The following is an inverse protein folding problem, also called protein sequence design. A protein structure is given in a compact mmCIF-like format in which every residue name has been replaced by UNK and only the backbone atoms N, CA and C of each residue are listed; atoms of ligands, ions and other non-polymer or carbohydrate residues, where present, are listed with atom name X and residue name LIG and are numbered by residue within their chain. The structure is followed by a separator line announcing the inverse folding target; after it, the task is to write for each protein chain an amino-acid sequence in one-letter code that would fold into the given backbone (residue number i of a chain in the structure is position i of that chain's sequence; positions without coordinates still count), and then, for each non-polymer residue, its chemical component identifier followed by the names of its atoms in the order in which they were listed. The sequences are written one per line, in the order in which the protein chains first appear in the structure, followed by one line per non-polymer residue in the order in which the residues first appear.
data_IF_870472998531
#
_entry.id   IF_870472998531
#
_cell.length_a   1.000
_cell.length_b   1.000
_cell.length_c   1.000
_cell.angle_alpha   90.00
_cell.angle_beta   90.00
_cell.angle_gamma   90.00
#
_symmetry.space_group_name_H-M   'P 1'
#
loop_
_entity.id
_entity.type
_entity.pdbx_description
1 polymer ?
#
# COMPACT_ATOMS: atom_id res chain seq x y z
N UNK A 1 -1.08 1.54 2.70
CA UNK A 1 -0.28 1.76 4.21
C UNK A 1 -0.49 0.29 4.53
N UNK A 2 0.60 0.01 5.31
CA UNK A 2 0.53 -1.50 6.00
C UNK A 2 0.21 -1.05 7.26
N UNK A 3 -0.56 -2.44 8.27
CA UNK A 3 -1.34 -2.21 9.30
C UNK A 3 -0.65 -1.73 10.59
N UNK A 4 0.93 -1.56 10.14
CA UNK A 4 1.32 -0.72 11.48
C UNK A 4 0.75 1.04 11.00
N UNK A 5 0.80 1.36 10.27
CA UNK A 5 0.43 2.82 10.13
C UNK A 5 -0.90 3.26 10.05
N UNK A 6 -2.00 1.98 10.23
CA UNK A 6 -2.94 2.37 9.61
C UNK A 6 -4.21 2.27 10.75
N UNK A 7 -4.83 3.56 11.21
CA UNK A 7 -6.24 3.14 12.24
C UNK A 7 -6.94 4.40 11.74
N UNK A 8 -8.48 3.77 12.47
CA UNK A 8 -9.69 4.57 12.00
C UNK A 8 -9.55 6.11 12.33
N UNK A 9 -8.93 6.29 13.67
CA UNK A 9 -8.80 7.91 14.02
C UNK A 9 -7.52 8.70 13.04
N UNK A 10 -6.68 7.90 12.88
CA UNK A 10 -6.06 8.07 11.90
C UNK A 10 -6.75 8.86 10.47
N UNK A 11 -6.95 7.94 9.95
CA UNK A 11 -7.72 8.06 8.39
C UNK A 11 -8.56 9.33 8.52
N UNK A 12 -9.50 9.06 9.21
CA UNK A 12 -10.19 10.44 9.75
C UNK A 12 -9.74 11.83 10.02
N UNK A 13 -8.37 11.71 10.83
CA UNK A 13 -8.27 12.68 10.62
C UNK A 13 -7.30 13.47 9.46
N UNK A 14 -6.83 12.69 8.85
CA UNK A 14 -5.74 12.66 7.49
C UNK A 14 -6.86 13.65 6.14
N UNK A 15 -8.38 12.50 6.57
CA UNK A 15 -9.10 13.72 5.25
C UNK A 15 -9.55 14.75 5.55
N UNK A 16 -9.46 15.17 6.97
CA UNK A 16 -10.01 16.58 7.25
C UNK A 16 -8.82 17.51 7.47
N UNK A 17 -8.95 19.24 7.22
CA UNK A 17 -8.06 20.00 7.49
C UNK A 17 -7.33 19.69 9.03
N UNK A 18 -5.70 19.81 8.49
CA UNK A 18 -5.31 20.82 7.21
C UNK A 18 -4.21 19.62 6.27
N UNK A 19 -4.93 18.62 6.35
CA UNK A 19 -3.88 17.47 5.63
C UNK A 19 -4.65 17.47 4.48
N UNK A 20 -6.21 16.89 4.37
CA UNK A 20 -6.63 16.45 2.74
C UNK A 20 -6.21 15.41 2.26
N UNK A 21 -5.73 14.37 3.20
CA UNK A 21 -5.18 13.39 2.11
C UNK A 21 -6.32 12.06 2.49
N UNK A 22 -6.28 11.02 1.86
CA UNK A 22 -6.87 10.18 1.80
C UNK A 22 -6.38 9.09 2.25
N UNK A 23 -6.64 8.17 2.95
CA UNK A 23 -5.81 6.80 3.16
C UNK A 23 -6.33 5.37 2.63
N UNK A 24 -5.43 4.43 1.86
CA UNK A 24 -5.73 2.94 1.82
C UNK A 24 -4.91 2.27 2.46
N UNK A 25 -5.52 1.57 3.37
CA UNK A 25 -4.51 0.52 4.27
C UNK A 25 -5.13 -0.66 4.62
N UNK A 26 -4.42 -1.81 5.25
CA UNK A 26 -4.55 -2.60 5.76
C UNK A 26 -4.87 -2.36 7.53
N UNK A 27 -5.76 -3.45 8.06
CA UNK A 27 -6.28 -3.16 9.81
C UNK A 27 -6.02 -4.19 10.07
N UNK A 28 -5.20 -4.26 11.76
CA UNK A 28 -5.32 -5.72 12.34
C UNK A 28 -6.44 -5.92 12.56
N UNK A 29 -6.72 -7.55 12.52
CA UNK A 29 -8.27 -7.87 13.39
C UNK A 29 -8.60 -7.59 14.66
N UNK A 30 -7.16 -6.98 15.46
CA UNK A 30 -8.23 -6.78 17.02
C UNK A 30 -7.88 -5.61 16.83
N UNK A 31 -8.32 -4.75 16.24
CA UNK A 31 -8.98 -3.69 16.53
C UNK A 31 -10.46 -3.53 16.56
N UNK A 32 -10.49 -2.13 18.20
CA UNK A 32 -11.77 -2.51 18.74
C UNK A 32 -12.76 -2.08 17.96
N UNK A 33 -12.54 -1.25 16.98
CA UNK A 33 -13.17 -0.33 16.35
C UNK A 33 -13.67 -1.35 15.17
N UNK A 34 -13.57 -2.56 14.49
CA UNK A 34 -13.68 -3.46 13.56
C UNK A 34 -15.06 -4.09 14.11
N UNK A 35 -16.42 -4.20 13.80
CA UNK A 35 -17.92 -4.88 14.38
C UNK A 35 -17.27 -5.92 14.40
N UNK A 36 -17.75 -7.00 15.43
CA UNK A 36 -17.58 -8.26 15.80
C UNK A 36 -18.75 -9.34 14.56
N UNK A 37 -19.51 -8.79 14.09
CA UNK A 37 -19.89 -9.55 12.87
C UNK A 37 -19.55 -9.86 11.58
N UNK A 38 -18.15 -8.69 11.44
CA UNK A 38 -16.60 -8.66 10.19
C UNK A 38 -15.77 -9.20 10.84
N UNK A 39 -15.01 -9.63 12.05
CA UNK A 39 -14.32 -9.63 12.72
C UNK A 39 -14.15 -11.26 13.06
N UNK A 40 -15.37 -11.96 13.22
CA UNK A 40 -15.82 -13.54 13.65
C UNK A 40 -15.76 -14.68 12.71
N UNK A 41 -14.85 -14.95 12.27
CA UNK A 41 -14.22 -16.66 11.80
C UNK A 41 -15.34 -17.43 11.83
N UNK A 42 -16.74 -16.32 11.04
CA UNK A 42 -17.76 -17.69 10.96
C UNK A 42 -17.55 -18.67 9.94
N UNK A 43 -17.53 -19.72 10.35
CA UNK A 43 -17.69 -20.72 9.41
C UNK A 43 -18.39 -21.29 7.92
N UNK A 44 -19.40 -20.37 8.42
CA UNK A 44 -20.71 -20.64 7.73
C UNK A 44 -20.46 -18.97 6.52
N UNK A 45 -19.52 -18.26 6.29
CA UNK A 45 -19.11 -17.58 5.68
C UNK A 45 -18.49 -18.33 4.23
N UNK A 46 -19.21 -18.08 3.27
CA UNK A 46 -18.49 -18.68 2.21
C UNK A 46 -17.14 -18.14 1.87
N UNK A 47 -16.01 -19.01 1.06
CA UNK A 47 -14.96 -18.22 0.61
C UNK A 47 -15.51 -17.23 -0.85
N UNK A 48 -14.34 -15.90 -0.65
CA UNK A 48 -14.42 -15.20 -1.69
C UNK A 48 -15.45 -14.12 -1.81
N UNK A 49 -16.49 -14.11 -0.77
CA UNK A 49 -17.04 -13.07 0.02
C UNK A 49 -16.49 -11.90 0.35
N UNK A 50 -16.99 -10.55 0.73
CA UNK A 50 -16.74 -9.54 1.23
C UNK A 50 -18.14 -8.86 2.69
N UNK A 51 -17.90 -8.30 3.04
CA UNK A 51 -18.34 -7.92 3.97
C UNK A 51 -17.98 -6.21 4.19
N UNK A 52 -18.41 -5.17 3.74
CA UNK A 52 -18.21 -3.42 3.73
C UNK A 52 -19.23 -3.17 5.10
N UNK A 53 -18.17 -2.37 6.01
CA UNK A 53 -19.16 -1.33 6.81
C UNK A 53 -18.38 -0.01 6.51
N UNK A 54 -19.59 1.02 6.44
CA UNK A 54 -19.48 2.12 6.55
C UNK A 54 -18.88 3.32 7.32
N UNK A 55 -18.82 4.13 7.46
CA UNK A 55 -18.91 5.30 7.92
C UNK A 55 -18.89 6.76 7.56
N UNK A 56 -18.97 7.73 8.11
CA UNK A 56 -19.46 8.91 7.24
C UNK A 56 -18.36 9.36 6.78
N UNK A 57 -16.84 9.12 7.12
CA UNK A 57 -15.83 9.36 6.27
C UNK A 57 -15.03 8.10 5.49
N UNK A 58 -15.39 7.03 6.17
CA UNK A 58 -14.43 5.74 5.39
C UNK A 58 -15.37 4.62 5.61
N UNK A 59 -14.89 3.80 4.35
CA UNK A 59 -15.04 2.93 4.16
C UNK A 59 -14.31 0.83 4.69
N UNK A 60 -14.82 0.56 5.31
CA UNK A 60 -14.51 -0.74 5.69
C UNK A 60 -14.49 -2.00 5.09
N UNK A 61 -13.30 -2.49 4.67
CA UNK A 61 -14.02 -3.93 3.73
C UNK A 61 -13.46 -5.58 4.74
N UNK A 62 -14.20 -6.00 5.13
CA UNK A 62 -13.57 -7.86 5.41
C UNK A 62 -13.70 -8.79 4.35
N UNK A 63 -12.68 -8.91 3.64
CA UNK A 63 -12.31 -10.13 2.82
C UNK A 63 -12.05 -11.44 3.26
N UNK A 64 -12.71 -12.49 3.05
CA UNK A 64 -12.42 -13.83 3.10
C UNK A 64 -11.75 -14.67 1.97
N UNK A 65 -10.60 -15.07 1.63
CA UNK A 65 -9.98 -15.09 0.52
C UNK A 65 -9.66 -17.18 0.99
N UNK A 66 -9.49 -17.18 2.28
CA UNK A 66 -9.51 -18.57 2.39
C UNK A 66 -10.34 -19.39 4.12
N UNK A 67 -10.41 -19.80 3.99
CA UNK A 67 -10.87 -20.64 5.21
C UNK A 67 -11.22 -20.05 6.98
N UNK A 68 -9.53 -19.92 6.81
CA UNK A 68 -8.92 -19.36 8.32
C UNK A 68 -8.25 -17.73 8.24
N UNK A 69 -8.24 -17.52 7.01
CA UNK A 69 -7.85 -16.33 7.07
C UNK A 69 -8.97 -14.99 6.82
N UNK A 70 -9.17 -13.49 7.27
CA UNK A 70 -10.11 -12.99 6.75
C UNK A 70 -8.84 -11.19 6.60
N UNK A 71 -9.26 -10.41 5.63
CA UNK A 71 -8.03 -9.44 4.88
C UNK A 71 -9.30 -8.38 5.47
N UNK A 72 -8.92 -7.92 6.36
CA UNK A 72 -9.47 -5.89 6.43
C UNK A 72 -8.82 -5.02 5.97
N UNK A 73 -9.36 -4.57 5.19
CA UNK A 73 -8.59 -2.94 4.82
C UNK A 73 -10.02 -1.69 4.75
N UNK A 74 -9.07 -0.57 5.17
CA UNK A 74 -9.66 0.87 5.67
C UNK A 74 -9.67 1.75 4.34
N UNK A 75 -10.66 2.03 3.65
CA UNK A 75 -10.15 2.91 2.95
C UNK A 75 -11.34 4.46 3.45
N UNK A 76 -10.36 5.82 3.23
CA UNK A 76 -11.12 6.74 3.01
C UNK A 76 -11.19 7.62 1.36
N UNK A 77 -10.94 6.58 0.51
CA UNK A 77 -11.12 7.16 -0.99
C UNK A 77 -12.29 6.86 -1.69
N UNK A 78 -12.85 5.63 -1.08
CA UNK A 78 -13.99 4.54 -1.37
C UNK A 78 -15.20 4.99 -0.75
N UNK A 79 -16.09 5.38 -1.37
CA UNK A 79 -17.83 5.82 -0.64
C UNK A 79 -18.47 4.51 -0.53
N UNK A 80 -18.34 3.79 -2.14
CA UNK A 80 -19.11 2.81 -1.85
C UNK A 80 -18.00 1.04 -2.28
N UNK A 81 -18.79 0.08 -1.83
CA UNK A 81 -18.24 -1.49 -2.27
C UNK A 81 -18.64 -1.68 -2.74
N UNK A 82 -17.81 -1.62 -4.30
CA UNK A 82 -17.88 -2.28 -5.21
C UNK A 82 -17.03 -3.31 -5.71
N UNK A 83 -17.76 -4.64 -6.36
CA UNK A 83 -17.18 -5.98 -6.44
C UNK A 83 -16.51 -6.29 -7.62
N UNK A 84 -15.79 -6.91 -8.29
CA UNK A 84 -15.27 -6.75 -9.26
C UNK A 84 -15.81 -8.48 -9.57
N UNK A 85 -16.70 -8.55 -10.88
CA UNK A 85 -17.24 -9.74 -11.06
C UNK A 85 -16.40 -11.11 -11.47
N UNK A 86 -15.87 -10.58 -11.91
CA UNK A 86 -14.81 -11.82 -12.44
C UNK A 86 -13.60 -12.12 -11.60
N UNK A 87 -13.43 -11.34 -10.90
CA UNK A 87 -12.11 -11.60 -9.63
C UNK A 87 -12.65 -12.11 -8.65
N UNK A 88 -14.05 -11.50 -8.12
CA UNK A 88 -14.62 -11.81 -6.75
C UNK A 88 -13.99 -10.61 -5.77
N UNK A 89 -13.30 -9.75 -6.14
CA UNK A 89 -12.36 -9.11 -5.41
C UNK A 89 -13.20 -7.56 -4.99
N UNK A 90 -13.00 -6.69 -3.98
CA UNK A 90 -13.43 -5.74 -3.59
C UNK A 90 -12.39 -4.75 -4.02
N UNK A 91 -12.86 -3.82 -5.37
CA UNK A 91 -12.37 -2.52 -5.51
C UNK A 91 -10.97 -2.15 -4.61
N UNK A 92 -11.41 -1.50 -3.53
CA UNK A 92 -10.56 -1.38 -2.19
C UNK A 92 -8.92 -2.16 -2.25
N UNK A 93 -9.44 -3.68 -2.60
CA UNK A 93 -8.03 -4.88 -2.44
C UNK A 93 -7.52 -4.32 -4.05
N UNK A 94 -7.76 -4.11 -4.88
CA UNK A 94 -7.33 -3.77 -6.02
C UNK A 94 -6.67 -2.53 -6.01
N UNK A 95 -6.99 -1.75 -5.57
CA UNK A 95 -6.19 -0.46 -5.45
C UNK A 95 -5.49 -0.57 -4.12
N UNK A 96 -5.80 -1.55 -3.43
CA UNK A 96 -4.36 -1.61 -2.29
C UNK A 96 -3.15 -2.19 -2.87
N UNK A 97 -3.60 -2.98 -4.06
CA UNK A 97 -2.48 -4.23 -4.56
C UNK A 97 -1.52 -3.11 -5.59
N UNK A 98 -1.82 -2.58 -6.39
CA UNK A 98 -1.45 -1.86 -7.10
C UNK A 98 -0.99 -0.73 -6.70
N UNK A 99 -0.93 -0.27 -5.31
CA UNK A 99 -0.35 1.10 -4.75
C UNK A 99 0.62 0.37 -3.58
N UNK A 100 0.78 -0.98 -2.95
CA UNK A 100 1.25 -1.24 -1.86
C UNK A 100 2.63 -1.51 -2.10
N UNK A 101 2.86 -1.91 -3.37
CA UNK A 101 4.74 -2.48 -3.17
C UNK A 101 5.73 -1.13 -3.65
N UNK A 102 4.98 -0.04 -3.87
CA UNK A 102 6.24 0.92 -4.35
C UNK A 102 7.63 0.92 -3.70
N UNK A 103 7.14 1.38 -2.20
CA UNK A 103 8.42 1.39 -1.32
C UNK A 103 9.41 0.03 -1.65
N UNK A 104 8.14 -1.45 -1.51
CA UNK A 104 9.08 -2.35 -1.84
C UNK A 104 9.92 -2.68 -2.85
N UNK A 105 10.01 -2.15 -4.08
CA UNK A 105 10.33 -2.26 -5.40
C UNK A 105 11.50 -0.90 -5.59
N UNK A 106 11.25 0.37 -4.85
CA UNK A 106 12.36 1.16 -4.73
C UNK A 106 13.55 0.73 -3.67
N UNK A 107 13.09 -0.66 -2.20
CA UNK A 107 13.70 -0.68 -1.89
C UNK A 107 14.68 -1.78 -2.26
N UNK A 108 14.32 -2.75 -2.86
CA UNK A 108 14.91 -3.90 -3.93
C UNK A 108 15.49 -3.46 -5.30
N UNK A 109 15.24 -2.13 -5.77
CA UNK A 109 16.15 -1.76 -6.52
C UNK A 109 17.70 -1.27 -6.24
N UNK A 110 17.36 -0.39 -4.71
CA UNK A 110 18.50 0.30 -4.04
C UNK A 110 19.26 -1.08 -3.63
N UNK A 111 18.64 -2.00 -3.42
CA UNK A 111 19.47 -3.40 -3.19
C UNK A 111 20.05 -3.93 -4.19
N UNK A 112 19.65 -4.36 -5.03
CA UNK A 112 20.13 -4.96 -6.69
C UNK A 112 21.36 -3.90 -7.12
N UNK A 113 21.20 -2.62 -7.06
CA UNK A 113 22.10 -1.80 -7.48
C UNK A 113 22.86 -0.90 -6.11
N UNK A 114 23.69 -1.24 -5.36
CA UNK A 114 23.78 -0.68 -3.95
C UNK A 114 25.97 -0.56 -4.08
N UNK A 115 26.16 0.80 -3.55
CA UNK A 115 27.16 1.11 -3.18
C UNK A 115 27.64 0.90 -1.97
N UNK A 116 27.25 0.29 -1.14
CA UNK A 116 27.50 -0.23 0.27
C UNK A 116 28.72 -0.44 0.81
N UNK A 117 29.59 -0.70 1.35
CA UNK A 117 30.56 -1.27 1.59
C UNK A 117 30.71 -1.64 3.30
N UNK A 118 31.67 -2.26 3.63
CA UNK A 118 31.86 -2.94 4.99
C UNK A 118 32.02 -1.94 6.05
N UNK A 119 31.72 -1.19 6.76
CA UNK A 119 32.28 -0.53 7.20
C UNK A 119 31.64 -0.40 9.22
N UNK A 120 32.60 0.14 10.14
CA UNK A 120 32.28 0.08 11.38
C UNK A 120 31.86 1.69 12.02
N UNK A 121 31.72 2.97 10.76
CA UNK A 121 31.03 3.67 11.09
C UNK A 121 29.93 3.82 10.63
N UNK A 122 28.62 4.23 11.73
CA UNK A 122 27.30 4.37 11.67
C UNK A 122 26.92 5.06 10.56
N UNK A 123 27.67 6.32 10.60
CA UNK A 123 27.30 7.56 9.42
C UNK A 123 27.49 7.27 7.78
N UNK A 124 28.64 6.47 7.70
CA UNK A 124 28.63 6.16 6.14
C UNK A 124 27.91 4.82 6.04
N UNK A 125 27.20 4.38 6.64
CA UNK A 125 25.95 3.28 5.97
C UNK A 125 24.66 4.41 5.41
N UNK A 126 24.52 5.46 6.34
CA UNK A 126 23.40 6.48 5.96
C UNK A 126 23.86 7.29 4.41
N UNK A 127 25.15 7.52 4.11
CA UNK A 127 26.14 8.27 3.32
C UNK A 127 25.45 7.25 2.33
N UNK A 128 25.66 5.80 1.91
CA UNK A 128 25.63 5.34 1.33
C UNK A 128 24.10 4.60 0.85
N UNK A 129 23.55 4.96 1.68
CA UNK A 129 21.91 4.80 1.80
C UNK A 129 21.22 5.95 0.71
N UNK A 130 22.04 7.26 1.36
CA UNK A 130 21.37 8.40 0.33
C UNK A 130 21.94 8.44 -0.93
N UNK A 131 23.09 7.97 -1.67
CA UNK A 131 23.95 7.74 -2.98
C UNK A 131 23.16 6.74 -3.08
N UNK A 132 22.37 5.84 -3.14
CA UNK A 132 21.49 4.77 -3.45
C UNK A 132 20.32 5.36 -3.79
N UNK A 133 19.91 6.15 -3.29
CA UNK A 133 18.19 6.28 -3.35
C UNK A 133 19.02 8.22 -3.98
N UNK A 134 19.83 8.96 -4.38
CA UNK A 134 19.58 9.73 -5.08
C UNK A 134 20.27 9.36 -6.35
N UNK A 135 20.79 8.23 -6.88
CA UNK A 135 20.65 7.64 -7.78
C UNK A 135 19.23 6.98 -8.80
N UNK A 136 18.43 6.46 -7.77
CA UNK A 136 17.33 6.25 -8.17
C UNK A 136 16.24 7.12 -8.80
N UNK A 137 16.84 8.21 -8.11
CA UNK A 137 15.72 9.15 -8.15
C UNK A 137 16.08 10.18 -9.62
N UNK A 138 17.46 10.34 -9.31
CA UNK A 138 18.25 10.87 -10.64
C UNK A 138 17.67 10.35 -11.77
N UNK A 139 17.60 9.02 -11.88
CA UNK A 139 17.12 8.22 -13.07
C UNK A 139 15.52 8.05 -13.44
N UNK A 140 15.11 8.46 -12.54
CA UNK A 140 13.36 8.52 -12.66
C UNK A 140 13.07 10.08 -14.04
N UNK A 141 13.77 11.00 -12.70
CA UNK A 141 13.51 12.22 -13.93
C UNK A 141 14.42 12.30 -14.92
N UNK A 142 15.55 11.85 -15.41
CA UNK A 142 16.43 11.29 -16.46
C UNK A 142 14.92 10.68 -17.85
N UNK A 143 14.51 9.44 -17.23
CA UNK A 143 13.52 8.48 -17.88
C UNK A 143 12.93 9.57 -18.52
N UNK A 144 12.14 10.47 -17.64
CA UNK A 144 10.72 11.20 -17.50
C UNK A 144 11.07 12.20 -18.47
N UNK A 145 12.07 13.12 -18.60
CA UNK A 145 12.89 13.94 -19.62
C UNK A 145 12.69 13.31 -20.74
N UNK A 146 13.42 12.40 -21.01
CA UNK A 146 14.16 11.21 -22.35
C UNK A 146 12.65 11.18 -23.02
N UNK A 147 11.66 10.79 -22.15
CA UNK A 147 10.15 10.12 -22.47
C UNK A 147 9.92 11.34 -23.27
N UNK A 148 9.44 12.81 -22.48
CA UNK A 148 8.67 13.85 -23.18
C UNK A 148 9.65 14.29 -23.83
N UNK A 149 11.03 14.29 -24.44
CA UNK A 149 11.21 15.04 -25.62
C UNK A 149 11.13 13.73 -26.55
N UNK A 150 10.19 12.93 -26.58
CA UNK A 150 10.54 11.77 -27.56
C UNK A 150 11.73 10.78 -27.81
N UNK A 151 12.61 11.36 -27.35
CA UNK A 151 13.99 10.30 -27.32
C UNK A 151 14.06 8.89 -27.00
N UNK A 152 14.59 8.05 -27.30
CA UNK A 152 14.72 6.63 -27.19
C UNK A 152 15.54 6.42 -25.94
N UNK A 153 15.14 5.45 -24.78
CA UNK A 153 16.10 5.44 -23.61
C UNK A 153 16.87 4.65 -24.19
N UNK A 154 17.81 5.05 -23.73
CA UNK A 154 18.99 3.80 -23.41
C UNK A 154 18.86 2.65 -22.68
N UNK A 155 18.37 1.74 -23.49
CA UNK A 155 17.99 0.05 -23.04
C UNK A 155 19.71 -0.19 -22.12
N UNK A 156 19.48 -0.13 -20.79
CA UNK A 156 20.77 -0.23 -20.22
C UNK A 156 21.08 -1.99 -20.82
N UNK A 157 21.93 -2.59 -21.51
CA UNK A 157 22.03 -3.87 -21.29
C UNK A 157 22.03 -4.89 -20.78
N UNK A 158 21.32 -5.58 -21.00
CA UNK A 158 21.35 -6.95 -20.13
C UNK A 158 22.91 -7.61 -20.72
#
# INVERSE_FOLDING_TARGET
MDNWFTSISLAEKLLTAPHKLTVVGTLRKNKKEIPTEMAEINKDRKLYTSMFAYNEKATLVSYKPKSTKHFFLLSTMHETGTINETTHKPEIIHTYNSTKGAVDTFVQMCQNMNCNSKTKRWPMCIIYNLLNMACINSSVIYNHNVITHGEKLVAGNK
#
